data_IF_470818226976
#
_entry.id   IF_470818226976
#
_cell.length_a   1.000
_cell.length_b   1.000
_cell.length_c   1.000
_cell.angle_alpha   90.00
_cell.angle_beta   90.00
_cell.angle_gamma   90.00
#
_symmetry.space_group_name_H-M   'P 1'
#
loop_
_entity.id
_entity.type
_entity.pdbx_description
1 polymer ?
#
# COMPACT_ATOMS: atom_id res chain seq x y z
N UNK A 1 -3.27 19.05 -27.83
CA UNK A 1 -4.50 18.24 -28.94
C UNK A 1 -6.01 18.24 -28.32
N UNK A 2 -6.37 18.59 -29.41
CA UNK A 2 -8.17 18.76 -29.38
C UNK A 2 -8.43 17.45 -29.17
N UNK A 3 -9.98 17.49 -28.82
CA UNK A 3 -10.85 16.33 -27.95
C UNK A 3 -10.85 15.34 -29.43
N UNK A 4 -11.05 15.78 -31.06
CA UNK A 4 -11.33 14.96 -31.90
C UNK A 4 -10.06 14.60 -32.75
N UNK A 5 -8.50 14.96 -32.44
CA UNK A 5 -7.74 14.55 -33.21
C UNK A 5 -7.19 12.86 -32.80
N UNK A 6 -7.00 12.52 -33.96
CA UNK A 6 -6.86 10.74 -33.73
C UNK A 6 -5.83 10.59 -33.29
N UNK A 7 -4.74 11.52 -33.03
CA UNK A 7 -3.48 11.28 -32.30
C UNK A 7 -3.36 11.64 -30.98
N UNK A 8 -4.98 11.53 -30.48
CA UNK A 8 -5.05 12.33 -29.12
C UNK A 8 -4.32 10.73 -28.30
N UNK A 9 -3.56 10.85 -27.06
CA UNK A 9 -3.62 9.71 -26.56
C UNK A 9 -3.73 10.29 -24.67
N UNK A 10 -4.29 9.26 -23.73
CA UNK A 10 -4.73 9.80 -22.89
C UNK A 10 -3.12 9.31 -21.97
N UNK A 11 -2.47 10.22 -20.93
CA UNK A 11 -1.86 10.43 -19.96
C UNK A 11 -2.19 10.36 -18.57
N UNK A 12 -2.20 9.59 -17.89
CA UNK A 12 -2.58 10.03 -16.34
C UNK A 12 -1.40 9.44 -15.56
N UNK A 13 -1.00 9.95 -14.32
CA UNK A 13 0.00 9.87 -13.84
C UNK A 13 -0.75 8.36 -12.08
N UNK A 14 0.60 7.21 -11.51
CA UNK A 14 -0.10 7.39 -10.34
C UNK A 14 -1.01 5.95 -10.40
N UNK A 15 -1.71 5.98 -9.24
CA UNK A 15 -2.55 5.04 -8.72
C UNK A 15 -3.94 5.31 -9.71
N UNK A 16 -4.10 6.34 -9.95
CA UNK A 16 -5.86 6.66 -10.81
C UNK A 16 -5.19 5.76 -12.45
N UNK A 17 -4.24 6.00 -12.87
CA UNK A 17 -3.62 5.51 -14.63
C UNK A 17 -3.89 3.47 -14.47
N UNK A 18 -3.18 3.53 -13.47
CA UNK A 18 -3.04 1.92 -12.95
C UNK A 18 -4.66 1.32 -12.80
N UNK A 19 -5.46 2.09 -11.71
CA UNK A 19 -6.73 1.81 -11.95
C UNK A 19 -7.62 1.47 -12.93
N UNK A 20 -7.31 2.33 -13.94
CA UNK A 20 -8.20 2.41 -15.38
C UNK A 20 -7.64 1.68 -16.37
N UNK A 21 -6.44 0.81 -16.17
CA UNK A 21 -5.67 -0.10 -16.88
C UNK A 21 -5.98 -1.33 -16.37
N UNK A 22 -6.15 -1.42 -14.70
CA UNK A 22 -6.69 -2.62 -14.55
C UNK A 22 -8.48 -2.61 -14.52
N UNK A 23 -9.18 -1.65 -14.63
CA UNK A 23 -10.48 -1.66 -14.82
C UNK A 23 -10.93 -2.17 -16.23
N UNK A 24 -9.93 -2.05 -17.53
CA UNK A 24 -10.44 -2.47 -18.81
C UNK A 24 -9.47 -3.62 -19.08
N UNK A 25 -8.94 -4.25 -18.34
CA UNK A 25 -8.20 -5.57 -18.69
C UNK A 25 -9.01 -7.19 -18.99
N UNK A 26 -8.85 -7.37 -19.88
CA UNK A 26 -9.48 -8.56 -19.99
C UNK A 26 -8.22 -9.83 -19.99
N UNK A 27 -9.06 -10.36 -18.87
CA UNK A 27 -7.77 -11.17 -18.26
C UNK A 27 -8.37 -13.14 -19.12
N UNK A 28 -8.91 -13.41 -19.63
CA UNK A 28 -9.05 -14.50 -20.79
C UNK A 28 -8.28 -14.18 -21.69
N UNK A 29 -8.20 -13.24 -22.57
CA UNK A 29 -7.87 -13.03 -23.54
C UNK A 29 -5.74 -12.88 -22.82
N UNK A 30 -5.83 -12.01 -22.01
CA UNK A 30 -4.21 -11.98 -21.62
C UNK A 30 -3.99 -13.36 -21.07
N UNK A 31 -4.72 -14.55 -20.35
CA UNK A 31 -3.83 -15.08 -20.19
C UNK A 31 -3.85 -16.25 -21.45
N UNK A 32 -4.51 -16.47 -22.16
CA UNK A 32 -4.67 -16.96 -23.54
C UNK A 32 -2.90 -16.77 -24.17
N UNK A 33 -2.90 -15.21 -24.14
CA UNK A 33 -2.02 -14.97 -24.53
C UNK A 33 -0.52 -15.08 -23.99
N UNK A 34 -0.56 -15.25 -22.87
CA UNK A 34 0.91 -15.38 -22.29
C UNK A 34 1.26 -17.34 -22.06
N UNK A 35 -0.11 -17.66 -22.13
CA UNK A 35 0.36 -18.97 -22.16
C UNK A 35 0.81 -19.60 -23.59
N UNK A 36 0.10 -18.83 -25.08
CA UNK A 36 0.78 -19.02 -25.93
C UNK A 36 2.33 -18.72 -26.32
N UNK A 37 3.01 -17.55 -25.18
CA UNK A 37 3.99 -16.94 -25.73
C UNK A 37 4.97 -17.58 -24.36
N UNK A 38 4.62 -18.29 -23.49
CA UNK A 38 5.17 -19.48 -22.58
C UNK A 38 5.56 -20.73 -23.09
N UNK A 39 4.43 -20.77 -24.57
CA UNK A 39 4.84 -22.48 -25.45
C UNK A 39 6.00 -21.79 -26.29
N UNK A 40 5.77 -20.67 -26.98
CA UNK A 40 6.12 -20.80 -28.48
C UNK A 40 7.56 -19.67 -28.49
N UNK A 41 7.95 -18.77 -27.14
CA UNK A 41 9.27 -18.11 -27.10
C UNK A 41 10.23 -18.66 -27.36
N UNK A 42 11.80 -18.53 -28.12
CA UNK A 42 12.49 -19.50 -28.32
C UNK A 42 13.61 -18.74 -26.80
N UNK A 43 13.08 -17.81 -26.08
CA UNK A 43 13.87 -17.61 -24.92
C UNK A 43 13.76 -17.99 -23.62
N UNK A 44 14.14 -18.57 -22.62
CA UNK A 44 14.42 -19.19 -21.76
C UNK A 44 13.65 -17.40 -20.61
N UNK A 45 14.61 -17.01 -20.88
CA UNK A 45 14.02 -15.65 -20.04
C UNK A 45 12.80 -15.60 -20.40
N UNK A 46 12.47 -14.94 -21.27
CA UNK A 46 11.04 -14.44 -21.87
C UNK A 46 9.90 -15.45 -21.14
N UNK A 47 10.20 -16.72 -21.41
CA UNK A 47 9.40 -17.96 -21.15
C UNK A 47 9.02 -17.81 -19.60
N UNK A 48 9.92 -17.03 -18.49
CA UNK A 48 10.13 -17.80 -17.61
C UNK A 48 9.26 -16.08 -17.04
N UNK A 49 9.54 -15.06 -17.58
CA UNK A 49 8.71 -13.68 -17.15
C UNK A 49 6.91 -13.92 -17.66
N UNK A 50 7.02 -14.92 -18.98
CA UNK A 50 5.61 -15.11 -19.00
C UNK A 50 5.37 -15.53 -18.29
N UNK A 51 5.75 -16.88 -17.21
CA UNK A 51 4.62 -17.65 -16.61
C UNK A 51 4.92 -16.89 -15.41
N UNK A 52 5.66 -16.36 -14.39
CA UNK A 52 5.23 -15.55 -13.50
C UNK A 52 4.18 -14.76 -14.25
N UNK A 53 3.92 -13.56 -14.85
CA UNK A 53 3.05 -13.19 -15.26
C UNK A 53 1.90 -13.53 -15.43
N UNK A 54 1.40 -14.68 -15.85
CA UNK A 54 0.55 -15.86 -16.11
C UNK A 54 0.08 -16.35 -14.65
N UNK A 55 0.82 -16.86 -13.69
CA UNK A 55 0.68 -16.71 -12.69
C UNK A 55 -0.48 -15.92 -11.92
N UNK A 56 0.05 -14.75 -11.88
CA UNK A 56 -0.92 -13.41 -11.05
C UNK A 56 -2.25 -13.36 -11.79
N UNK A 57 -2.09 -13.09 -13.47
CA UNK A 57 -3.24 -13.39 -14.23
C UNK A 57 -4.29 -14.50 -13.96
N UNK A 58 -3.59 -15.92 -13.48
CA UNK A 58 -4.39 -17.01 -13.06
C UNK A 58 -5.30 -16.81 -11.39
N UNK A 59 -4.34 -15.87 -10.51
CA UNK A 59 -4.65 -15.61 -9.78
C UNK A 59 -6.01 -15.04 -9.65
N UNK A 60 -6.00 -14.08 -10.45
CA UNK A 60 -7.36 -12.79 -10.64
C UNK A 60 -8.79 -13.54 -11.22
N UNK A 61 -8.09 -14.47 -12.18
CA UNK A 61 -9.42 -15.47 -12.77
C UNK A 61 -9.95 -15.86 -11.57
N UNK A 62 -8.74 -17.13 -10.93
CA UNK A 62 -9.73 -18.17 -10.06
C UNK A 62 -10.31 -17.09 -8.91
N UNK A 63 -9.99 -15.48 -8.79
CA UNK A 63 -10.53 -14.89 -8.07
C UNK A 63 -12.28 -14.33 -8.52
N UNK A 64 -12.21 -14.03 -9.35
CA UNK A 64 -13.11 -13.41 -10.27
C UNK A 64 -14.70 -12.82 -10.00
N UNK A 65 -14.89 -14.10 -9.26
CA UNK A 65 -16.78 -13.85 -8.53
C UNK A 65 -16.06 -13.53 -7.40
N UNK A 66 -15.46 -13.11 -6.53
CA UNK A 66 -15.01 -12.23 -5.34
C UNK A 66 -14.41 -10.96 -5.34
N UNK A 67 -13.46 -11.43 -5.98
CA UNK A 67 -12.50 -10.02 -6.35
C UNK A 67 -12.31 -9.39 -7.72
N UNK A 68 -12.46 -8.12 -7.58
CA UNK A 68 -11.79 -7.07 -9.02
C UNK A 68 -10.77 -6.69 -8.84
N UNK A 69 -9.66 -7.26 -10.48
CA UNK A 69 -8.81 -6.35 -10.46
C UNK A 69 -8.25 -5.13 -9.96
N UNK A 70 -9.41 -4.31 -10.24
CA UNK A 70 -8.97 -2.52 -9.57
C UNK A 70 -8.88 -2.25 -7.95
N UNK A 71 -9.63 -3.44 -7.46
CA UNK A 71 -9.39 -3.68 -6.14
C UNK A 71 -7.94 -3.64 -5.55
N UNK A 72 -6.88 -3.74 -6.19
CA UNK A 72 -5.46 -3.72 -5.74
C UNK A 72 -5.41 -2.07 -5.54
N UNK A 73 -6.12 -0.82 -5.74
CA UNK A 73 -5.86 0.28 -5.57
C UNK A 73 -6.82 0.72 -4.63
N UNK A 74 -6.05 0.96 -3.23
CA UNK A 74 -6.96 1.62 -1.84
C UNK A 74 -7.32 2.71 -2.40
N UNK A 75 -8.98 2.89 -2.38
CA UNK A 75 -9.20 4.17 -1.92
C UNK A 75 -10.37 4.74 -0.70
N UNK A 76 -9.53 3.12 0.16
CA UNK A 76 -10.28 3.91 1.58
C UNK A 76 -9.98 3.39 2.13
N UNK A 77 -8.50 4.18 2.86
CA UNK A 77 -7.47 3.11 3.59
C UNK A 77 -7.79 2.69 5.04
N UNK A 78 -7.43 1.81 5.67
CA UNK A 78 -8.30 1.31 6.74
C UNK A 78 -7.04 2.21 8.26
N UNK A 79 -7.78 2.16 9.16
CA UNK A 79 -7.37 3.04 10.47
C UNK A 79 -7.79 2.28 11.63
N UNK A 80 -6.45 1.72 12.07
CA UNK A 80 -6.45 0.76 13.32
C UNK A 80 -7.38 1.48 14.51
N UNK A 81 -7.55 0.15 15.44
CA UNK A 81 -8.34 1.43 16.73
C UNK A 81 -7.38 1.80 17.09
N UNK A 82 -7.92 3.01 18.44
CA UNK A 82 -7.11 3.78 19.25
C UNK A 82 -6.14 2.88 20.06
N UNK A 83 -6.63 1.82 20.66
CA UNK A 83 -5.63 0.78 21.54
C UNK A 83 -4.85 0.19 20.78
N UNK A 84 -4.39 0.46 19.53
CA UNK A 84 -3.17 -0.34 19.41
C UNK A 84 -2.22 1.10 18.72
N UNK A 85 -2.69 1.84 19.02
CA UNK A 85 -1.84 3.11 18.39
C UNK A 85 -2.49 4.32 19.68
N UNK A 86 -2.05 3.51 20.99
CA UNK A 86 -2.19 4.95 21.91
C UNK A 86 -1.72 5.96 22.15
N UNK A 87 -2.36 6.87 22.93
CA UNK A 87 -1.33 8.40 23.43
C UNK A 87 -1.22 8.51 24.41
N UNK A 88 -0.22 8.23 25.34
CA UNK A 88 0.20 8.24 26.71
C UNK A 88 0.56 8.85 26.99
N UNK A 89 0.33 9.66 28.30
CA UNK A 89 0.18 11.05 28.80
C UNK A 89 1.78 10.42 29.72
N UNK A 90 2.58 11.67 29.89
CA UNK A 90 3.85 11.32 29.83
C UNK A 90 3.85 12.96 31.75
N UNK A 91 4.88 12.85 33.13
CA UNK A 91 5.31 13.51 33.90
C UNK A 91 5.56 14.88 32.92
N UNK A 92 5.29 15.97 33.29
CA UNK A 92 5.41 17.31 32.77
C UNK A 92 4.63 17.48 31.55
N UNK A 93 3.43 17.00 31.52
CA UNK A 93 2.47 17.95 30.43
C UNK A 93 2.40 17.24 29.11
N UNK A 94 3.57 16.11 28.57
CA UNK A 94 3.93 15.56 27.20
C UNK A 94 2.90 14.31 26.60
N UNK A 95 2.89 13.99 26.17
CA UNK A 95 2.25 13.08 25.44
C UNK A 95 3.29 12.00 24.76
N UNK A 96 3.51 10.65 24.92
CA UNK A 96 4.37 9.95 23.86
C UNK A 96 3.46 9.26 23.05
N UNK A 97 3.25 9.14 21.98
CA UNK A 97 2.28 9.40 20.36
C UNK A 97 3.14 7.83 19.89
N UNK A 98 2.15 6.79 19.58
CA UNK A 98 2.61 5.92 18.60
C UNK A 98 3.03 6.19 17.26
N UNK A 99 3.92 5.86 16.34
CA UNK A 99 4.78 6.66 15.61
C UNK A 99 3.46 6.17 13.97
N UNK A 100 2.43 5.25 14.32
CA UNK A 100 1.35 5.40 13.71
C UNK A 100 0.19 6.62 13.17
N UNK A 101 0.22 7.53 14.72
CA UNK A 101 -0.58 8.13 14.60
C UNK A 101 0.14 9.27 13.63
N UNK A 102 1.33 9.96 13.82
CA UNK A 102 1.69 10.53 12.77
C UNK A 102 1.86 10.59 11.28
N UNK A 103 2.33 9.17 11.02
CA UNK A 103 1.97 8.44 9.82
C UNK A 103 0.15 8.72 9.35
N UNK A 104 -0.76 8.33 9.75
CA UNK A 104 -2.02 8.71 9.67
C UNK A 104 -2.15 10.30 9.90
N UNK A 105 -1.91 11.33 10.74
CA UNK A 105 -1.74 12.51 10.37
C UNK A 105 -1.30 12.80 9.53
N UNK A 106 -0.28 12.45 8.90
CA UNK A 106 0.05 13.04 7.72
C UNK A 106 -0.43 12.95 5.82
N UNK A 107 -1.32 11.47 6.06
CA UNK A 107 -1.92 11.23 5.15
C UNK A 107 -3.33 12.24 5.14
N UNK A 108 -3.91 12.73 6.24
CA UNK A 108 -4.86 12.98 6.55
C UNK A 108 -5.21 14.74 5.82
N UNK A 109 -3.74 15.58 6.02
CA UNK A 109 -3.63 16.82 5.84
C UNK A 109 -2.92 16.68 4.46
N UNK A 110 -2.18 15.90 3.75
CA UNK A 110 -1.83 15.79 2.57
C UNK A 110 -3.62 15.78 1.47
N UNK A 111 -4.40 14.56 2.01
CA UNK A 111 -5.87 14.23 1.91
C UNK A 111 -6.50 15.53 1.45
N UNK A 112 -6.91 16.41 3.03
CA UNK A 112 -6.93 17.75 2.67
C UNK A 112 -6.63 18.96 2.36
N UNK A 113 -5.60 18.80 1.88
CA UNK A 113 -5.25 19.73 1.15
C UNK A 113 -5.38 19.69 -0.27
N UNK A 114 -5.19 18.10 -0.65
CA UNK A 114 -5.78 17.87 -2.23
C UNK A 114 -7.18 18.11 -2.38
N UNK A 115 -8.02 17.73 -1.41
CA UNK A 115 -9.34 18.05 -1.66
C UNK A 115 -9.64 19.56 -1.77
N UNK A 116 -8.71 20.43 -0.84
CA UNK A 116 -9.28 22.29 -1.12
C UNK A 116 -8.45 22.45 -2.33
N UNK A 117 -7.42 22.13 -2.90
CA UNK A 117 -6.92 22.41 -4.50
C UNK A 117 -7.52 21.78 -5.61
N UNK A 118 -8.25 20.86 -5.32
CA UNK A 118 -9.74 20.50 -6.15
C UNK A 118 -10.36 21.32 -5.86
N UNK A 119 -11.28 21.86 -4.95
CA UNK A 119 -12.54 22.62 -4.59
C UNK A 119 -11.89 24.23 -5.64
N UNK A 120 -10.80 24.85 -5.47
CA UNK A 120 -10.22 26.05 -5.60
C UNK A 120 -9.84 25.55 -7.25
N UNK A 121 -10.35 24.52 -7.94
CA UNK A 121 -9.32 24.61 -9.66
C UNK A 121 -8.46 24.96 -9.99
N UNK A 122 -7.13 24.54 -8.75
CA UNK A 122 -6.06 24.76 -8.91
C UNK A 122 -5.44 24.13 -10.62
N UNK A 123 -4.08 24.98 -11.05
CA UNK A 123 -3.32 24.11 -12.19
C UNK A 123 -2.80 22.89 -11.63
N UNK A 124 -3.17 22.06 -13.10
CA UNK A 124 -3.17 20.68 -13.12
C UNK A 124 -1.03 20.43 -12.27
N UNK A 125 -0.41 21.18 -13.15
CA UNK A 125 0.93 21.06 -12.43
C UNK A 125 0.58 21.05 -10.80
N UNK A 126 0.19 21.74 -10.00
CA UNK A 126 -0.05 21.48 -8.33
C UNK A 126 -0.63 20.25 -8.31
N UNK A 127 -1.94 19.77 -8.73
CA UNK A 127 -2.36 18.64 -8.55
C UNK A 127 -1.56 17.30 -8.79
N UNK A 128 -1.18 17.38 -9.75
CA UNK A 128 -0.17 16.24 -9.94
C UNK A 128 0.82 16.09 -8.64
N UNK A 129 1.28 17.29 -8.39
CA UNK A 129 2.35 17.05 -7.40
C UNK A 129 2.04 16.88 -6.24
N UNK A 130 0.74 17.19 -5.29
CA UNK A 130 -0.02 16.98 -4.72
C UNK A 130 -0.68 15.23 -4.30
N UNK A 131 -0.81 14.89 -5.38
CA UNK A 131 -1.27 13.53 -5.52
C UNK A 131 0.06 12.92 -5.24
N UNK A 132 0.62 13.17 -5.92
CA UNK A 132 2.58 12.20 -5.53
C UNK A 132 2.54 12.02 -4.15
N UNK A 133 2.45 13.54 -3.91
CA UNK A 133 3.10 13.70 -1.88
C UNK A 133 2.33 12.80 -1.03
N UNK A 134 0.65 13.27 -1.30
CA UNK A 134 -1.00 11.85 -0.68
C UNK A 134 -0.35 10.33 -1.19
N UNK A 135 0.14 10.01 -2.31
CA UNK A 135 0.96 8.78 -2.65
C UNK A 135 2.22 8.52 -1.53
N UNK A 136 2.95 9.14 -1.37
CA UNK A 136 4.50 8.65 -1.07
C UNK A 136 3.71 8.92 0.49
N UNK A 137 3.01 9.41 1.13
CA UNK A 137 1.95 9.55 2.47
C UNK A 137 1.70 8.74 2.88
N UNK A 138 0.66 7.50 1.91
CA UNK A 138 0.04 6.09 2.23
C UNK A 138 1.07 5.42 1.86
N UNK A 139 2.34 4.76 1.07
CA UNK A 139 3.34 4.17 1.17
C UNK A 139 3.90 4.20 2.48
N UNK A 140 4.38 5.35 2.67
CA UNK A 140 4.95 5.46 4.30
C UNK A 140 4.47 4.68 5.50
N UNK A 141 2.78 5.10 5.47
CA UNK A 141 1.96 4.34 6.19
C UNK A 141 2.44 3.18 6.49
N UNK A 142 2.10 2.26 4.83
CA UNK A 142 1.65 0.91 4.61
C UNK A 142 2.99 -0.17 4.97
N UNK A 143 4.38 0.41 4.37
CA UNK A 143 5.65 0.44 4.74
C UNK A 143 6.75 1.13 4.64
N UNK A 144 7.42 1.71 5.39
CA UNK A 144 8.47 3.10 5.43
C UNK A 144 9.74 2.63 5.12
N UNK A 145 9.89 1.37 5.44
CA UNK A 145 11.33 0.73 5.51
C UNK A 145 11.70 0.02 3.83
N UNK A 146 10.50 0.20 2.97
CA UNK A 146 10.61 0.23 1.56
C UNK A 146 11.34 1.27 1.35
N UNK A 147 11.25 2.45 1.60
CA UNK A 147 11.29 3.66 0.97
C UNK A 147 13.05 4.20 0.89
N UNK A 148 13.55 4.41 -0.62
CA UNK A 148 14.63 5.16 -0.51
C UNK A 148 15.45 5.83 0.83
N UNK A 149 13.92 6.76 0.87
CA UNK A 149 13.91 8.21 1.73
C UNK A 149 12.89 8.13 2.71
N UNK A 150 13.00 7.51 3.74
CA UNK A 150 12.08 6.97 4.96
C UNK A 150 11.35 8.05 5.69
N UNK A 151 10.57 8.12 5.89
CA UNK A 151 9.93 9.67 6.79
C UNK A 151 10.98 9.14 7.97
N UNK A 152 11.05 9.96 8.73
CA UNK A 152 12.28 10.34 9.93
C UNK A 152 11.47 10.54 11.11
N UNK A 153 11.63 10.58 12.17
CA UNK A 153 12.08 11.63 13.32
C UNK A 153 13.03 12.58 13.38
N UNK A 154 12.56 14.24 14.10
CA UNK A 154 13.34 14.96 14.72
C UNK A 154 14.97 14.04 15.02
N UNK A 155 14.96 13.56 15.74
CA UNK A 155 16.18 12.20 16.29
C UNK A 155 16.56 11.50 15.26
N UNK A 156 16.11 11.28 13.42
CA UNK A 156 16.77 10.88 12.34
C UNK A 156 16.48 9.11 12.78
N UNK A 157 15.84 8.72 13.62
CA UNK A 157 14.81 7.57 13.32
C UNK A 157 13.67 7.12 12.82
N UNK A 158 13.77 6.35 11.66
CA UNK A 158 12.96 5.54 10.92
C UNK A 158 11.61 5.75 11.42
N UNK A 159 10.20 6.39 11.01
CA UNK A 159 9.05 5.85 11.85
C UNK A 159 8.62 4.35 11.75
N UNK A 160 7.94 3.88 12.32
CA UNK A 160 7.47 2.27 12.39
C UNK A 160 6.33 2.39 11.31
N UNK A 161 5.97 1.24 10.67
CA UNK A 161 4.76 1.20 10.05
C UNK A 161 3.67 0.40 9.90
N UNK A 162 2.64 0.14 9.54
CA UNK A 162 1.88 -1.13 9.28
C UNK A 162 2.54 -2.36 9.43
N UNK A 163 3.65 -2.21 8.14
CA UNK A 163 4.42 -3.64 7.68
C UNK A 163 4.96 -3.62 9.32
N UNK A 164 5.78 -3.24 9.60
CA UNK A 164 6.77 -3.23 10.61
C UNK A 164 6.24 -3.83 11.69
N UNK A 165 4.77 -3.22 12.04
CA UNK A 165 4.38 -3.79 12.99
C UNK A 165 3.30 -5.14 13.35
N UNK A 166 3.55 -5.70 12.31
CA UNK A 166 3.51 -7.34 11.52
C UNK A 166 4.27 -8.06 11.83
N UNK A 167 5.63 -7.61 11.09
CA UNK A 167 6.57 -8.31 10.61
C UNK A 167 7.99 -8.06 12.03
N UNK A 168 8.27 -9.31 11.84
CA UNK A 168 9.98 -9.43 12.85
C UNK A 168 9.27 -10.12 14.06
N UNK A 169 10.13 -10.55 15.23
CA UNK A 169 10.36 -10.88 16.71
C UNK A 169 9.15 -10.53 17.36
N UNK A 170 8.95 -8.94 16.93
CA UNK A 170 7.90 -8.56 17.99
C UNK A 170 6.61 -7.84 17.54
N UNK A 171 6.67 -8.48 16.13
CA UNK A 171 5.26 -8.40 15.32
C UNK A 171 4.31 -9.20 15.75
N UNK A 172 3.01 -8.50 15.77
CA UNK A 172 2.02 -9.15 15.63
C UNK A 172 1.68 -10.85 16.12
N UNK A 173 2.49 -11.11 14.38
CA UNK A 173 2.10 -12.59 14.17
C UNK A 173 2.70 -13.48 15.21
N UNK A 174 3.95 -13.05 15.24
CA UNK A 174 5.00 -13.69 16.38
C UNK A 174 4.63 -13.45 17.75
N UNK A 175 4.61 -12.21 18.01
CA UNK A 175 4.27 -11.96 19.49
C UNK A 175 3.04 -12.11 20.26
N UNK A 176 1.74 -12.59 19.32
CA UNK A 176 0.23 -12.46 20.05
C UNK A 176 -0.27 -13.62 19.34
N UNK A 177 -0.25 -14.04 18.51
CA UNK A 177 -0.67 -14.72 17.58
C UNK A 177 -0.09 -16.44 17.29
N UNK A 178 0.83 -16.56 17.24
CA UNK A 178 1.53 -17.89 17.47
C UNK A 178 2.27 -17.89 18.42
N UNK A 179 2.00 -17.26 19.81
CA UNK A 179 2.14 -17.65 21.07
C UNK A 179 1.51 -16.29 21.67
N UNK A 180 1.01 -16.74 22.66
CA UNK A 180 -0.04 -15.76 23.77
C UNK A 180 0.37 -15.83 25.22
N UNK A 181 0.31 -14.98 25.89
CA UNK A 181 0.55 -15.34 27.74
C UNK A 181 -0.99 -15.63 27.94
N UNK A 182 -0.97 -16.95 28.90
CA UNK A 182 -1.88 -17.13 28.73
C UNK A 182 -2.09 -17.36 30.78
N UNK A 183 -3.10 -17.17 31.42
CA UNK A 183 -3.34 -16.85 32.43
C UNK A 183 -3.65 -18.46 33.01
N UNK A 184 -3.66 -18.84 34.45
CA UNK A 184 -3.36 -19.86 35.14
C UNK A 184 -2.73 -20.62 35.17
N UNK A 185 -1.28 -20.22 35.01
CA UNK A 185 0.21 -20.89 34.32
C UNK A 185 0.88 -20.25 35.19
N UNK A 186 1.74 -21.46 35.49
CA UNK A 186 2.77 -21.73 37.23
C UNK A 186 4.23 -22.02 36.49
N UNK A 187 5.09 -21.34 36.81
CA UNK A 187 6.80 -21.84 36.77
C UNK A 187 7.52 -22.41 38.10
N UNK A 188 7.37 -23.48 38.12
CA UNK A 188 8.87 -24.08 39.66
C UNK A 188 10.18 -24.66 39.05
N UNK A 189 10.75 -24.57 40.47
CA UNK A 189 12.16 -25.39 40.28
C UNK A 189 11.51 -26.79 40.47
N UNK A 190 12.12 -28.05 40.02
CA UNK A 190 11.83 -29.18 40.08
C UNK A 190 12.82 -29.38 41.03
N UNK A 191 12.65 -30.33 42.15
CA UNK A 191 13.76 -30.66 43.04
C UNK A 191 13.86 -31.92 43.15
#
# INVERSE_FOLDING_TARGET
>A
LEDSDPNKFVAKMGAEAIYDLLSRIDLDSLSYELRNRAGSDASQQRKSEALKRLQVVESFRASRGRNKPEWMIVRIVPVIPPELRPLVPLDGGRFATSDLNDLYRRVIIRNNRLKRLIEIKAPEVILRNEKRMLQEAVDSLFDNSRKSSAVKTDANRPLKSLSDSLKGKQGRFRQNLLGKRVDYSARSVIV
#
